data_IF_847373125698
#
_entry.id   IF_847373125698
#
_cell.length_a   1.000
_cell.length_b   1.000
_cell.length_c   1.000
_cell.angle_alpha   90.00
_cell.angle_beta   90.00
_cell.angle_gamma   90.00
#
_symmetry.space_group_name_H-M   'P 1'
#
loop_
_entity.id
_entity.type
_entity.pdbx_description
1 polymer ?
#
# COMPACT_ATOMS: atom_id res chain seq x y z
N UNK A 1 3.25 -22.04 21.62
CA UNK A 1 3.18 -23.24 20.98
C UNK A 1 4.38 -24.15 20.54
N UNK A 2 4.68 -24.87 21.21
CA UNK A 2 6.04 -26.23 20.78
C UNK A 2 5.22 -26.42 19.24
N UNK A 3 6.52 -26.62 19.04
CA UNK A 3 6.35 -27.11 16.96
C UNK A 3 6.29 -25.97 16.02
N UNK A 4 5.33 -25.05 16.60
CA UNK A 4 5.48 -23.76 15.81
C UNK A 4 6.82 -22.78 15.53
N UNK A 5 7.52 -22.92 16.62
CA UNK A 5 9.25 -22.25 16.16
C UNK A 5 10.07 -23.07 15.50
N UNK A 6 9.76 -24.34 15.25
CA UNK A 6 10.53 -25.52 14.74
C UNK A 6 10.10 -25.41 13.47
N UNK A 7 8.84 -24.98 12.67
CA UNK A 7 7.91 -25.12 11.76
C UNK A 7 8.58 -23.75 10.99
N UNK A 8 8.79 -22.82 11.50
CA UNK A 8 9.48 -21.03 10.93
C UNK A 8 10.80 -21.44 11.08
N UNK A 9 11.46 -21.74 11.82
CA UNK A 9 12.74 -22.10 11.77
C UNK A 9 13.07 -23.42 9.77
N UNK A 10 12.02 -24.13 9.89
CA UNK A 10 12.56 -24.85 8.85
C UNK A 10 12.30 -23.69 7.48
N UNK A 11 11.61 -22.49 7.49
CA UNK A 11 11.18 -21.80 6.32
C UNK A 11 12.89 -20.92 6.50
N UNK A 12 13.20 -20.97 8.04
CA UNK A 12 14.61 -20.09 7.48
C UNK A 12 15.88 -20.47 7.14
N UNK A 13 15.87 -22.21 6.81
CA UNK A 13 16.84 -22.70 6.13
C UNK A 13 17.35 -22.31 4.94
N UNK A 14 16.33 -21.80 4.13
CA UNK A 14 16.21 -21.74 2.85
C UNK A 14 16.70 -20.06 3.12
N UNK A 15 18.21 -20.85 3.32
CA UNK A 15 19.33 -19.41 3.11
C UNK A 15 18.87 -18.04 1.97
N UNK A 16 18.32 -18.06 1.00
CA UNK A 16 17.69 -17.56 0.20
C UNK A 16 16.61 -16.60 -0.63
N UNK A 17 15.62 -16.19 0.65
CA UNK A 17 14.41 -16.01 0.76
C UNK A 17 14.75 -14.54 0.67
N UNK A 18 15.24 -13.90 0.97
CA UNK A 18 15.77 -12.49 0.41
C UNK A 18 16.13 -12.45 -0.56
N UNK A 19 16.82 -13.21 -1.28
CA UNK A 19 16.80 -12.94 -3.11
C UNK A 19 15.71 -12.41 -3.97
N UNK A 20 14.13 -13.20 -3.65
CA UNK A 20 13.16 -12.90 -4.12
C UNK A 20 12.77 -11.60 -3.83
N UNK A 21 12.64 -11.13 -5.29
CA UNK A 21 12.50 -9.19 -5.61
C UNK A 21 10.95 -8.93 -5.23
N UNK A 22 9.93 -9.65 -5.36
CA UNK A 22 8.68 -9.23 -4.67
C UNK A 22 8.52 -9.45 -2.71
N UNK A 23 9.14 -10.62 -2.36
CA UNK A 23 9.35 -10.67 -1.48
C UNK A 23 10.24 -9.64 -0.47
N UNK A 24 11.40 -9.08 -0.80
CA UNK A 24 12.21 -7.83 -0.65
C UNK A 24 11.21 -6.85 -0.26
N UNK A 25 9.93 -6.45 -1.57
CA UNK A 25 9.40 -5.67 -1.74
C UNK A 25 8.13 -6.06 -0.65
N UNK A 26 7.80 -6.58 -0.38
CA UNK A 26 6.50 -6.64 0.55
C UNK A 26 7.14 -6.84 2.22
N UNK A 27 8.53 -6.64 2.40
CA UNK A 27 9.17 -7.11 3.55
C UNK A 27 9.31 -5.34 3.89
N UNK A 28 9.98 -4.73 2.50
CA UNK A 28 10.42 -3.18 2.41
C UNK A 28 8.94 -2.73 2.34
N UNK A 29 8.15 -3.06 2.36
CA UNK A 29 6.82 -1.78 2.67
C UNK A 29 6.18 -2.56 4.22
N UNK A 30 5.90 -3.61 4.52
CA UNK A 30 5.97 -3.81 5.95
C UNK A 30 6.71 -2.93 7.05
N UNK A 31 8.09 -2.76 6.73
CA UNK A 31 8.45 -1.97 7.66
C UNK A 31 8.04 -0.13 7.47
N UNK A 32 8.11 0.03 6.56
CA UNK A 32 7.32 1.79 5.87
C UNK A 32 6.17 1.57 6.09
N UNK A 33 5.18 0.69 6.51
CA UNK A 33 3.95 0.78 6.86
C UNK A 33 4.18 0.80 8.52
N UNK A 34 5.36 -0.34 9.09
CA UNK A 34 4.96 -0.24 10.36
C UNK A 34 5.55 1.52 11.09
N UNK A 35 6.81 2.12 10.19
CA UNK A 35 7.62 2.81 10.31
C UNK A 35 6.26 4.42 10.59
N UNK A 36 5.59 4.21 9.53
CA UNK A 36 4.29 5.22 9.00
C UNK A 36 2.92 5.14 10.12
N UNK A 37 2.49 3.74 10.60
CA UNK A 37 2.25 3.58 11.81
C UNK A 37 2.32 4.34 13.14
N UNK A 38 3.75 3.99 13.42
CA UNK A 38 4.10 4.13 14.87
C UNK A 38 4.51 6.03 14.51
N UNK A 39 4.83 6.88 13.30
CA UNK A 39 4.85 7.65 13.14
C UNK A 39 3.71 8.60 13.44
N UNK A 40 2.43 7.53 13.14
CA UNK A 40 0.98 8.60 13.79
C UNK A 40 0.69 8.14 15.13
N UNK A 41 0.91 7.29 15.13
CA UNK A 41 0.97 6.78 16.72
C UNK A 41 2.02 7.94 17.98
N UNK A 42 2.46 8.17 17.62
CA UNK A 42 3.82 9.19 17.78
C UNK A 42 2.99 10.42 18.35
N UNK A 43 1.77 11.22 17.79
CA UNK A 43 1.38 12.51 17.13
C UNK A 43 0.18 12.12 18.49
N UNK A 44 -0.36 13.30 19.20
CA UNK A 44 -0.83 13.88 19.83
C UNK A 44 -2.15 14.19 19.45
N UNK A 45 -3.09 13.64 19.62
CA UNK A 45 -5.04 13.60 19.74
C UNK A 45 -5.40 14.50 18.03
N UNK A 46 -4.96 15.90 18.70
CA UNK A 46 -5.14 16.70 17.79
C UNK A 46 -4.30 16.88 16.07
N UNK A 47 -3.45 16.62 16.67
CA UNK A 47 -2.29 16.44 15.18
C UNK A 47 -2.94 15.44 14.32
N UNK A 48 -3.35 14.29 14.96
CA UNK A 48 -3.33 13.11 14.24
C UNK A 48 -5.10 13.50 13.46
N UNK A 49 -5.59 14.35 14.25
CA UNK A 49 -7.10 14.59 13.67
C UNK A 49 -7.07 15.24 12.78
N UNK A 50 -5.70 16.25 12.58
CA UNK A 50 -5.65 16.98 11.30
C UNK A 50 -5.18 16.45 10.23
N UNK A 51 -4.34 15.59 10.52
CA UNK A 51 -3.69 14.32 9.78
C UNK A 51 -4.54 13.72 8.80
N UNK A 52 -5.76 13.61 9.48
CA UNK A 52 -6.61 12.68 9.36
C UNK A 52 -8.03 13.23 7.88
N UNK A 53 -7.73 14.75 8.75
CA UNK A 53 -8.83 15.94 7.81
C UNK A 53 -8.03 16.13 6.70
N UNK A 54 -6.54 16.02 6.64
CA UNK A 54 -5.85 16.44 5.12
C UNK A 54 -5.71 15.27 3.97
N UNK A 55 -6.34 14.20 4.99
CA UNK A 55 -5.81 12.87 3.63
C UNK A 55 -7.28 12.38 3.35
N UNK A 56 -8.37 12.94 4.14
CA UNK A 56 -9.38 13.04 3.41
C UNK A 56 -9.47 14.20 2.38
N UNK A 57 -8.94 15.35 2.47
CA UNK A 57 -8.99 16.06 1.48
C UNK A 57 -8.42 15.99 0.30
N UNK A 58 -7.40 15.31 0.58
CA UNK A 58 -6.57 14.14 -0.76
C UNK A 58 -6.98 13.60 -1.44
N UNK A 59 -8.15 12.55 -0.62
CA UNK A 59 -9.08 11.53 -1.53
C UNK A 59 -10.13 12.20 -2.15
N UNK A 60 -10.38 13.27 -1.61
CA UNK A 60 -11.56 13.78 -2.10
C UNK A 60 -11.10 14.46 -3.67
N UNK A 61 -10.00 15.42 -3.62
CA UNK A 61 -9.56 16.12 -4.35
C UNK A 61 -8.93 14.90 -6.03
N UNK A 62 -8.05 13.97 -5.47
CA UNK A 62 -7.62 13.08 -6.00
C UNK A 62 -8.92 12.16 -6.95
N UNK A 63 -10.24 12.08 -6.21
CA UNK A 63 -11.40 11.29 -6.62
C UNK A 63 -12.18 12.30 -7.71
N UNK A 64 -12.23 13.37 -7.79
CA UNK A 64 -12.89 14.50 -8.75
C UNK A 64 -11.70 14.38 -10.30
N UNK A 65 -10.17 14.40 -9.56
CA UNK A 65 -9.33 14.16 -10.91
C UNK A 65 -9.15 13.39 -11.51
N UNK A 66 -9.27 11.54 -10.59
CA UNK A 66 -9.79 10.32 -11.86
C UNK A 66 -10.95 10.54 -12.32
N UNK A 67 -12.00 10.99 -11.48
CA UNK A 67 -13.36 10.96 -12.19
C UNK A 67 -13.44 11.95 -13.78
N UNK A 68 -12.87 12.81 -13.75
CA UNK A 68 -12.45 13.71 -14.79
C UNK A 68 -11.67 12.91 -15.63
N UNK A 69 -10.37 12.23 -15.35
CA UNK A 69 -9.59 11.94 -16.16
C UNK A 69 -10.26 10.08 -16.86
N UNK A 70 -10.96 9.59 -16.14
CA UNK A 70 -11.90 8.62 -16.65
C UNK A 70 -12.80 8.84 -17.81
N UNK A 71 -13.87 10.58 -17.45
CA UNK A 71 -14.59 10.44 -18.46
C UNK A 71 -13.73 10.60 -19.43
N UNK A 72 -12.69 11.53 -19.65
CA UNK A 72 -11.70 12.10 -21.14
C UNK A 72 -11.16 10.40 -21.12
N UNK A 73 -11.01 9.47 -21.13
CA UNK A 73 -10.46 8.26 -21.28
C UNK A 73 -12.08 7.74 -22.41
N UNK A 74 -13.01 7.72 -21.77
CA UNK A 74 -14.24 7.07 -22.26
C UNK A 74 -14.51 7.97 -23.48
N UNK A 75 -14.23 9.53 -23.83
CA UNK A 75 -14.69 9.89 -25.05
C UNK A 75 -13.61 9.95 -26.07
N UNK A 76 -12.33 9.28 -25.75
CA UNK A 76 -11.37 9.19 -26.46
C UNK A 76 -11.17 7.40 -26.63
N UNK A 77 -12.24 6.87 -26.13
CA UNK A 77 -12.42 5.32 -26.59
C UNK A 77 -10.80 4.76 -26.51
N UNK A 78 -9.88 4.53 -25.52
CA UNK A 78 -8.82 4.53 -25.66
C UNK A 78 -9.49 2.95 -24.80
N UNK A 79 -10.42 2.64 -24.04
CA UNK A 79 -10.59 1.15 -23.77
C UNK A 79 -11.28 0.40 -24.50
N UNK A 80 -11.88 0.63 -25.86
CA UNK A 80 -12.57 0.40 -26.63
C UNK A 80 -12.01 -0.96 -27.22
N UNK A 81 -11.97 -2.24 -27.83
CA UNK A 81 -11.61 -3.23 -28.16
C UNK A 81 -11.89 -2.82 -29.59
N UNK A 82 -10.65 -3.65 -30.27
CA UNK A 82 -10.83 -2.88 -31.96
C UNK A 82 -12.13 -4.08 -32.66
N UNK A 83 -12.62 -3.51 -32.67
CA UNK A 83 -13.94 -4.21 -33.40
C UNK A 83 -13.50 -4.48 -35.29
N UNK A 84 -13.28 -6.80 -35.34
CA UNK A 84 -12.96 -7.03 -36.17
C UNK A 84 -14.00 -6.75 -37.47
#
# INVERSE_FOLDING_TARGET
VPGVAEFAASFKSVSNISNIPYLRRVERNDVEINDSVSELGSLTTANLMEKVRGLQNLAYQLGLDESREMTRGKFLNILEKPKK
#
